data_IF_150084468667
#
_entry.id   IF_150084468667
#
_cell.length_a   1.000
_cell.length_b   1.000
_cell.length_c   1.000
_cell.angle_alpha   90.00
_cell.angle_beta   90.00
_cell.angle_gamma   90.00
#
_symmetry.space_group_name_H-M   'P 1'
#
loop_
_entity.id
_entity.type
_entity.pdbx_description
1 polymer ?
#
# COMPACT_ATOMS: atom_id res chain seq x y z
N UNK A 1 -1.48 -0.51 18.33
CA UNK A 1 -2.82 -0.35 19.25
C UNK A 1 -3.85 -0.05 18.19
N UNK A 2 -4.96 -0.68 18.51
CA UNK A 2 -5.58 -0.17 17.61
C UNK A 2 -6.99 0.49 18.67
N UNK A 3 -7.61 1.26 17.86
CA UNK A 3 -8.62 1.96 18.82
C UNK A 3 -9.65 1.99 17.76
N UNK A 4 -11.27 2.28 18.20
CA UNK A 4 -12.00 2.70 17.41
C UNK A 4 -12.64 4.27 18.10
N UNK A 5 -12.51 5.98 17.41
CA UNK A 5 -12.82 6.65 17.69
C UNK A 5 -14.62 6.61 17.06
N UNK A 6 -15.10 7.12 18.52
CA UNK A 6 -16.39 7.54 18.19
C UNK A 6 -17.10 8.52 16.91
N UNK A 7 -18.22 8.83 16.74
CA UNK A 7 -18.33 10.21 15.89
C UNK A 7 -18.43 11.09 16.26
N UNK A 8 -18.47 11.38 18.15
CA UNK A 8 -18.64 13.01 18.51
C UNK A 8 -16.77 13.35 18.55
N UNK A 9 -15.75 12.06 18.21
CA UNK A 9 -14.34 12.52 18.26
C UNK A 9 -13.65 12.50 19.70
N UNK A 10 -14.34 12.15 20.22
CA UNK A 10 -13.34 12.45 22.01
C UNK A 10 -13.54 10.88 23.06
N UNK A 11 -14.51 10.34 22.29
CA UNK A 11 -14.51 8.93 23.05
C UNK A 11 -13.98 7.73 22.37
N UNK A 12 -12.78 7.00 22.90
CA UNK A 12 -11.73 6.61 21.65
C UNK A 12 -12.14 4.77 22.79
N UNK A 13 -12.35 3.46 22.48
CA UNK A 13 -12.55 2.55 22.21
C UNK A 13 -11.13 1.09 21.80
N UNK A 14 -10.52 0.62 22.85
CA UNK A 14 -9.37 -0.01 22.23
C UNK A 14 -9.95 -1.50 22.04
N UNK A 15 -9.79 -2.10 20.90
CA UNK A 15 -10.06 -2.76 19.55
C UNK A 15 -8.94 -3.87 20.00
N UNK A 16 -7.79 -3.84 19.59
CA UNK A 16 -6.82 -4.82 19.50
C UNK A 16 -5.23 -3.81 19.39
N UNK A 17 -4.51 -5.20 20.17
CA UNK A 17 -2.98 -4.70 20.20
C UNK A 17 -2.24 -5.65 19.03
N UNK A 18 -1.39 -5.78 18.13
CA UNK A 18 -0.32 -6.02 17.49
C UNK A 18 0.93 -6.14 17.76
N UNK A 19 1.34 -7.15 18.72
CA UNK A 19 2.64 -7.52 19.22
C UNK A 19 3.41 -7.46 18.24
N UNK A 20 3.56 -6.80 16.76
CA UNK A 20 4.75 -7.17 15.76
C UNK A 20 4.53 -5.61 15.06
N UNK A 21 5.79 -5.72 14.24
CA UNK A 21 5.77 -4.47 12.83
C UNK A 21 4.13 -4.86 12.23
N UNK A 22 3.64 -3.67 11.75
CA UNK A 22 3.23 -3.76 10.53
C UNK A 22 3.06 -3.58 9.87
N UNK A 23 2.66 -4.43 9.04
CA UNK A 23 2.62 -4.14 7.38
C UNK A 23 3.25 -3.13 6.72
N UNK A 24 2.39 -1.62 7.08
CA UNK A 24 2.85 -0.78 6.30
C UNK A 24 3.66 0.34 7.15
N UNK A 25 4.56 -0.24 8.32
CA UNK A 25 5.41 0.35 8.93
C UNK A 25 6.12 1.43 7.73
N UNK A 26 6.65 0.76 6.70
CA UNK A 26 7.06 1.54 5.64
C UNK A 26 6.53 3.14 5.49
N UNK A 27 5.16 3.55 5.76
CA UNK A 27 4.52 5.01 6.07
C UNK A 27 5.18 5.73 6.94
N UNK A 28 5.25 4.93 8.19
CA UNK A 28 5.96 5.54 9.13
C UNK A 28 7.29 6.04 9.09
N UNK A 29 7.99 5.26 8.63
CA UNK A 29 9.38 5.48 8.43
C UNK A 29 9.82 6.45 7.02
N UNK A 30 9.18 6.39 6.13
CA UNK A 30 8.95 7.61 5.26
C UNK A 30 8.55 8.71 5.62
N UNK A 31 7.53 8.77 6.41
CA UNK A 31 7.13 10.49 6.80
C UNK A 31 8.04 10.94 7.91
N UNK A 32 8.94 9.99 9.30
CA UNK A 32 9.41 10.52 10.53
C UNK A 32 10.62 10.16 10.09
N UNK A 33 11.19 10.01 8.83
CA UNK A 33 12.67 9.23 8.75
C UNK A 33 13.04 8.38 9.93
N UNK A 34 12.79 7.91 10.83
CA UNK A 34 13.48 7.21 11.79
C UNK A 34 12.60 4.99 10.96
N UNK A 35 14.01 4.70 10.88
CA UNK A 35 14.13 3.34 10.49
C UNK A 35 13.47 2.67 11.84
N UNK A 36 12.75 2.06 11.43
CA UNK A 36 11.82 0.97 12.64
C UNK A 36 12.41 -0.35 12.71
N UNK A 37 12.86 -1.03 11.45
CA UNK A 37 13.51 -2.12 12.04
C UNK A 37 14.78 -2.19 12.55
N UNK A 38 15.60 -0.98 12.33
CA UNK A 38 16.99 -0.83 12.38
C UNK A 38 16.64 -1.04 14.01
N UNK A 39 15.60 -0.58 14.90
CA UNK A 39 15.31 0.20 16.06
C UNK A 39 15.05 -0.75 16.90
N UNK A 40 13.74 -1.60 16.07
CA UNK A 40 13.69 -3.44 16.51
C UNK A 40 15.34 -4.10 17.46
N UNK A 41 16.03 -4.03 15.53
CA UNK A 41 17.26 -4.77 16.35
C UNK A 41 18.45 -4.23 17.35
N UNK A 42 18.47 -3.02 17.33
CA UNK A 42 19.33 -2.44 18.60
C UNK A 42 18.38 -2.34 19.93
N UNK A 43 17.25 -2.22 20.19
CA UNK A 43 16.37 -2.90 21.23
C UNK A 43 16.61 -4.68 21.87
N UNK A 44 16.98 -5.43 20.38
CA UNK A 44 16.96 -6.70 20.52
C UNK A 44 18.76 -7.48 21.15
N UNK A 45 19.04 -6.27 20.87
CA UNK A 45 20.54 -6.30 21.38
C UNK A 45 20.98 -5.79 22.38
N UNK A 46 20.09 -5.27 23.12
CA UNK A 46 20.10 -4.87 24.43
C UNK A 46 20.52 -3.07 24.35
N UNK A 47 20.06 -2.33 23.46
CA UNK A 47 20.92 -1.00 23.10
C UNK A 47 19.43 -0.51 23.78
N UNK A 48 19.76 0.81 24.08
CA UNK A 48 18.37 1.64 24.07
C UNK A 48 18.17 2.40 22.75
N UNK A 49 17.13 3.28 22.76
CA UNK A 49 16.14 3.69 21.45
C UNK A 49 17.19 4.98 21.31
N UNK A 50 18.12 5.91 20.27
CA UNK A 50 18.65 6.18 20.32
C UNK A 50 18.28 7.47 19.74
N UNK A 51 16.70 8.29 20.16
CA UNK A 51 16.52 9.50 19.38
C UNK A 51 15.28 9.38 21.18
N UNK A 52 14.59 10.23 21.22
CA UNK A 52 13.76 10.97 22.25
C UNK A 52 12.59 10.88 21.03
N UNK A 53 11.20 11.29 21.75
CA UNK A 53 9.96 11.75 21.04
C UNK A 53 10.05 12.87 20.68
N UNK A 54 10.19 14.32 21.39
CA UNK A 54 10.87 15.33 20.70
C UNK A 54 11.79 15.21 18.91
N UNK A 55 12.39 14.09 19.12
CA UNK A 55 13.33 13.64 17.57
C UNK A 55 12.19 13.36 16.23
N UNK A 56 11.19 12.87 16.72
CA UNK A 56 10.01 12.63 16.07
C UNK A 56 9.43 13.15 15.40
N UNK A 57 9.26 13.74 13.94
CA UNK A 57 8.80 14.76 13.63
C UNK A 57 7.97 13.88 12.18
N UNK A 58 6.72 14.36 11.73
CA UNK A 58 5.84 14.27 10.63
C UNK A 58 6.53 15.19 9.78
N UNK A 59 7.03 14.75 8.47
CA UNK A 59 7.35 15.48 7.25
C UNK A 59 6.18 14.64 6.15
N UNK A 60 5.97 15.90 5.13
CA UNK A 60 5.14 15.41 4.01
C UNK A 60 4.18 14.36 3.88
N UNK A 61 4.03 13.65 3.36
CA UNK A 61 2.53 12.57 2.73
C UNK A 61 3.17 11.50 2.14
N UNK A 62 2.80 10.50 2.71
CA UNK A 62 3.48 9.32 2.45
C UNK A 62 1.83 8.31 2.03
N UNK A 63 2.29 7.65 0.60
CA UNK A 63 0.88 6.10 0.67
C UNK A 63 1.67 5.60 0.12
N UNK A 64 0.99 4.20 0.69
CA UNK A 64 1.52 2.75 0.20
C UNK A 64 0.40 2.11 -0.56
N UNK A 65 0.43 1.27 -1.65
CA UNK A 65 0.05 0.28 -2.70
C UNK A 65 0.33 -1.10 -2.09
N UNK A 66 -0.40 -1.85 -1.85
CA UNK A 66 -0.02 -3.24 -1.09
C UNK A 66 -0.76 -3.86 -2.84
N UNK A 67 0.36 -4.55 -3.11
CA UNK A 67 0.06 -5.38 -4.71
C UNK A 67 -0.08 -6.74 -4.10
N UNK A 68 -1.00 -7.30 -4.49
CA UNK A 68 -2.15 -8.49 -3.65
C UNK A 68 -2.11 -9.31 -5.05
N UNK A 69 -1.50 -10.78 -5.12
CA UNK A 69 -1.86 -11.65 -6.40
C UNK A 69 -3.22 -12.22 -6.34
N UNK A 70 -3.88 -11.46 -6.26
CA UNK A 70 -5.54 -11.40 -5.86
C UNK A 70 -6.64 -10.84 -7.07
N UNK A 71 -7.37 -11.29 -7.62
CA UNK A 71 -8.37 -11.16 -8.64
C UNK A 71 -9.74 -10.33 -7.77
N UNK A 72 -9.43 -9.15 -8.13
CA UNK A 72 -10.30 -8.10 -7.76
C UNK A 72 -12.25 -8.40 -8.66
N UNK A 73 -12.40 -8.82 -9.71
CA UNK A 73 -12.97 -9.72 -10.41
C UNK A 73 -13.65 -10.66 -9.85
N UNK A 74 -13.29 -11.09 -9.12
CA UNK A 74 -13.54 -12.39 -8.46
C UNK A 74 -13.53 -12.61 -6.91
N UNK A 75 -14.19 -11.74 -6.57
CA UNK A 75 -14.18 -11.62 -5.31
C UNK A 75 -13.00 -11.71 -4.25
N UNK A 76 -11.52 -10.86 -5.04
CA UNK A 76 -10.34 -10.96 -4.42
C UNK A 76 -9.86 -12.14 -4.34
N UNK A 77 -10.08 -13.10 -4.77
CA UNK A 77 -9.58 -14.52 -4.56
C UNK A 77 -7.65 -14.74 -4.94
N UNK A 78 -7.33 -15.11 -4.17
CA UNK A 78 -5.78 -15.35 -3.98
C UNK A 78 -5.40 -15.80 -5.67
N UNK A 79 -4.33 -15.41 -6.33
CA UNK A 79 -4.19 -16.37 -7.57
C UNK A 79 -2.40 -16.19 -7.71
N UNK A 80 -2.19 -17.21 -6.73
CA UNK A 80 -0.72 -17.36 -6.57
C UNK A 80 -0.41 -18.01 -8.06
N UNK A 81 0.76 -17.72 -8.31
CA UNK A 81 1.75 -18.11 -9.64
C UNK A 81 3.17 -17.44 -9.62
N UNK A 82 3.33 -17.86 -10.69
CA UNK A 82 5.19 -18.18 -11.30
C UNK A 82 5.06 -16.46 -12.09
N UNK A 83 6.05 -15.71 -11.22
CA UNK A 83 6.43 -14.16 -12.34
C UNK A 83 6.96 -14.40 -14.04
N UNK A 84 6.51 -14.10 -14.79
CA UNK A 84 7.07 -13.84 -15.87
C UNK A 84 7.14 -12.52 -16.27
N UNK A 85 6.99 -11.43 -16.54
CA UNK A 85 7.88 -10.16 -15.93
C UNK A 85 7.76 -9.54 -14.92
N UNK A 86 8.46 -8.67 -14.66
CA UNK A 86 8.21 -7.61 -13.26
C UNK A 86 9.37 -6.78 -13.63
N UNK A 87 8.62 -5.79 -13.28
CA UNK A 87 9.21 -4.49 -13.68
C UNK A 87 8.60 -3.52 -12.24
N UNK A 88 9.48 -3.17 -11.43
CA UNK A 88 9.09 -2.02 -10.45
C UNK A 88 9.52 -0.53 -10.80
N UNK A 89 8.55 0.42 -9.98
CA UNK A 89 8.71 2.02 -10.44
C UNK A 89 9.80 2.02 -9.59
N UNK A 90 10.81 3.11 -10.11
CA UNK A 90 11.43 3.99 -9.47
C UNK A 90 11.74 5.69 -9.23
N UNK A 91 12.19 6.15 -8.81
CA UNK A 91 12.53 7.62 -8.56
C UNK A 91 12.66 8.42 -7.53
N UNK A 92 13.02 9.42 -7.60
CA UNK A 92 12.48 10.37 -6.20
C UNK A 92 11.46 10.09 -5.09
N UNK A 93 11.67 9.83 -3.75
CA UNK A 93 10.48 9.90 -2.81
C UNK A 93 9.83 8.46 -3.63
N UNK A 94 9.82 7.09 -4.22
CA UNK A 94 9.90 6.22 -4.50
C UNK A 94 10.12 4.68 -3.84
N UNK A 95 9.20 4.45 -2.95
CA UNK A 95 10.24 2.84 -2.37
C UNK A 95 9.72 1.51 -2.54
N UNK A 96 9.72 0.78 -3.27
CA UNK A 96 9.63 -0.86 -3.09
C UNK A 96 9.94 -1.61 -2.61
N UNK A 97 9.14 -2.50 -1.24
CA UNK A 97 9.28 -3.47 -0.89
C UNK A 97 8.88 -4.72 -1.47
N UNK A 98 9.60 -5.74 -2.22
CA UNK A 98 9.25 -7.22 -2.62
C UNK A 98 10.23 -8.43 -2.70
N UNK A 99 10.07 -9.19 -2.53
CA UNK A 99 11.02 -10.44 -2.91
C UNK A 99 11.00 -10.87 -4.62
N UNK A 100 9.78 -10.41 -4.86
CA UNK A 100 9.75 -11.26 -6.06
C UNK A 100 11.23 -10.84 -6.95
N UNK A 101 11.46 -11.46 -8.10
CA UNK A 101 11.79 -11.16 -9.54
C UNK A 101 11.34 -12.27 -10.75
N UNK A 102 12.05 -11.53 -11.59
CA UNK A 102 11.79 -12.67 -12.66
C UNK A 102 11.83 -14.17 -12.74
N UNK A 103 10.75 -15.05 -12.76
CA UNK A 103 10.80 -16.30 -12.91
C UNK A 103 10.69 -17.02 -11.63
N UNK A 104 10.25 -16.42 -10.27
CA UNK A 104 10.24 -16.66 -9.26
C UNK A 104 8.70 -17.04 -8.85
N UNK A 105 8.51 -17.89 -8.03
CA UNK A 105 6.82 -18.56 -8.10
C UNK A 105 6.52 -18.10 -6.40
N UNK A 106 5.65 -16.93 -6.95
CA UNK A 106 4.29 -16.72 -5.41
C UNK A 106 4.01 -18.08 -4.85
N UNK A 107 3.79 -18.30 -3.73
CA UNK A 107 3.55 -19.65 -3.54
C UNK A 107 2.10 -19.73 -2.40
N UNK A 108 0.77 -20.45 -2.91
CA UNK A 108 0.07 -20.67 -1.77
C UNK A 108 0.11 -20.89 -0.67
N UNK A 109 1.37 -20.73 0.00
CA UNK A 109 1.18 -21.02 1.34
C UNK A 109 1.01 -20.02 2.66
N UNK A 110 1.42 -18.60 2.18
CA UNK A 110 1.45 -17.21 2.45
C UNK A 110 0.32 -16.66 2.05
N UNK A 111 0.54 -15.58 2.74
CA UNK A 111 -0.21 -14.28 2.02
C UNK A 111 -0.28 -13.86 0.74
N UNK A 112 -1.56 -13.17 0.12
CA UNK A 112 -0.86 -12.91 -1.28
C UNK A 112 -0.13 -11.90 -1.67
N UNK A 113 0.35 -10.84 -0.61
CA UNK A 113 1.34 -9.95 -0.65
C UNK A 113 2.89 -9.80 -1.61
N UNK A 114 2.17 -9.67 -2.66
CA UNK A 114 3.51 -9.74 -3.78
C UNK A 114 4.73 -8.42 -3.80
N UNK A 115 4.34 -6.98 -3.37
CA UNK A 115 5.00 -6.09 -2.89
C UNK A 115 3.85 -4.92 -2.23
N UNK A 116 4.93 -4.25 -1.75
CA UNK A 116 4.16 -2.70 -1.17
C UNK A 116 5.29 -1.91 -2.12
N UNK A 117 4.37 -1.06 -2.99
CA UNK A 117 4.68 0.25 -3.27
C UNK A 117 4.74 1.42 -2.35
N UNK A 118 5.29 2.35 -2.15
CA UNK A 118 5.26 3.63 -1.58
C UNK A 118 6.14 4.44 -1.71
N UNK A 119 5.12 5.63 -1.57
CA UNK A 119 5.46 7.27 -2.00
C UNK A 119 5.44 8.18 -1.16
N UNK A 120 6.54 8.80 -1.00
CA UNK A 120 6.44 10.23 -0.52
C UNK A 120 7.28 11.30 -1.38
N UNK A 121 5.87 12.21 -0.53
CA UNK A 121 6.27 14.02 -1.35
C UNK A 121 5.65 14.94 -0.47
N UNK A 122 6.37 16.16 -0.73
CA UNK A 122 5.71 17.37 0.28
C UNK A 122 3.78 17.23 0.79
N UNK A 123 2.93 17.11 -0.15
CA UNK A 123 1.79 17.00 -0.39
C UNK A 123 0.84 15.54 -0.40
N UNK A 124 -0.15 15.88 0.18
CA UNK A 124 -0.87 14.57 -0.02
C UNK A 124 -1.36 14.67 -2.10
N UNK A 125 -1.58 15.79 -2.52
CA UNK A 125 -1.80 15.82 -3.82
C UNK A 125 -0.99 15.13 -4.82
N UNK A 126 0.43 15.75 -4.51
CA UNK A 126 1.65 14.86 -5.45
C UNK A 126 2.47 13.83 -4.63
N UNK A 127 1.69 13.32 -3.48
CA UNK A 127 2.44 11.66 -3.05
C UNK A 127 0.88 11.15 -3.86
N UNK A 128 -0.40 11.56 -4.26
CA UNK A 128 -1.52 10.91 -5.07
C UNK A 128 -0.90 11.00 -6.64
N UNK A 129 -0.59 11.85 -6.91
CA UNK A 129 0.20 11.94 -8.64
C UNK A 129 1.09 11.11 -9.28
N UNK A 130 2.32 11.11 -7.66
CA UNK A 130 3.67 9.61 -7.75
C UNK A 130 3.20 8.91 -7.39
N UNK A 131 2.21 8.32 -6.63
CA UNK A 131 1.64 7.14 -6.83
C UNK A 131 1.05 6.20 -8.21
N UNK A 132 0.07 7.42 -8.42
CA UNK A 132 -0.74 6.91 -10.34
C UNK A 132 0.40 6.63 -11.01
N UNK A 133 1.66 7.68 -11.20
CA UNK A 133 2.57 7.65 -11.44
C UNK A 133 3.34 5.96 -11.33
N UNK A 134 3.79 5.56 -10.53
CA UNK A 134 4.16 4.26 -10.05
C UNK A 134 3.36 3.51 -10.65
N UNK A 135 2.11 3.30 -9.79
CA UNK A 135 1.33 1.93 -10.78
C UNK A 135 1.19 2.29 -12.32
N UNK A 136 1.49 3.23 -12.94
CA UNK A 136 1.79 3.39 -14.59
C UNK A 136 2.53 2.63 -15.09
N UNK A 137 3.62 2.89 -14.19
CA UNK A 137 5.32 1.79 -14.56
C UNK A 137 5.21 0.80 -13.93
N UNK A 138 4.42 0.23 -12.85
CA UNK A 138 4.42 -0.93 -12.32
C UNK A 138 3.98 -1.94 -13.45
N UNK A 139 4.63 -3.07 -13.53
CA UNK A 139 4.27 -4.41 -14.90
C UNK A 139 4.55 -5.19 -13.80
N UNK A 140 3.76 -6.52 -13.87
CA UNK A 140 3.57 -8.10 -13.26
C UNK A 140 2.67 -8.65 -13.76
N UNK A 141 3.44 -9.60 -14.65
CA UNK A 141 2.87 -10.82 -15.51
C UNK A 141 3.05 -12.18 -14.86
N UNK A 142 2.42 -12.96 -15.35
CA UNK A 142 1.75 -14.32 -14.57
C UNK A 142 0.62 -14.66 -14.00
N UNK A 143 0.24 -13.82 -13.28
CA UNK A 143 -0.61 -13.61 -12.81
C UNK A 143 -1.80 -12.70 -12.10
N UNK A 144 -3.38 -12.33 -12.18
CA UNK A 144 -3.56 -11.21 -11.23
C UNK A 144 -2.74 -10.65 -10.20
N UNK A 145 -3.37 -8.89 -10.09
CA UNK A 145 -3.02 -8.30 -8.97
C UNK A 145 -4.28 -7.29 -8.75
N UNK A 146 -4.25 -6.76 -7.59
CA UNK A 146 -5.36 -5.73 -7.23
C UNK A 146 -4.77 -4.46 -7.98
N UNK A 147 -3.42 -4.07 -8.42
CA UNK A 147 -2.77 -2.99 -8.70
C UNK A 147 -3.31 -2.02 -9.70
N UNK A 148 -4.21 -2.69 -11.15
CA UNK A 148 -4.98 -1.78 -11.73
C UNK A 148 -6.26 -1.00 -10.52
N UNK A 149 -7.15 -1.84 -9.50
CA UNK A 149 -8.29 -1.31 -8.75
C UNK A 149 -7.30 -0.18 -8.08
N UNK A 150 -6.10 -0.26 -7.64
CA UNK A 150 -5.52 0.69 -6.78
C UNK A 150 -5.23 1.99 -7.43
N UNK A 151 -4.82 1.64 -9.10
CA UNK A 151 -4.59 2.67 -9.43
C UNK A 151 -5.95 3.68 -9.53
N UNK A 152 -7.16 2.68 -10.26
CA UNK A 152 -8.43 3.95 -10.48
C UNK A 152 -9.26 4.13 -8.69
N UNK A 153 -8.82 3.57 -7.51
CA UNK A 153 -9.24 4.52 -6.36
C UNK A 153 -8.65 5.53 -6.46
N UNK A 154 -7.10 6.07 -6.83
CA UNK A 154 -6.34 6.74 -7.02
C UNK A 154 -6.84 8.01 -7.31
N UNK A 155 -7.80 7.81 -8.53
CA UNK A 155 -8.51 8.55 -9.32
C UNK A 155 -10.11 9.58 -8.49
N UNK A 156 -10.69 8.22 -7.61
CA UNK A 156 -11.73 8.68 -6.96
C UNK A 156 -11.92 9.53 -6.26
N UNK A 157 -13.00 10.10 -6.54
CA UNK A 157 -13.38 11.56 -5.54
C UNK A 157 -13.17 11.56 -4.59
N UNK A 158 -14.03 10.79 -4.01
CA UNK A 158 -13.61 10.69 -1.93
C UNK A 158 -12.21 10.32 -1.36
N UNK A 159 -11.68 9.54 -2.29
CA UNK A 159 -10.26 9.02 -1.70
C UNK A 159 -8.81 10.10 -2.42
N UNK A 160 -9.10 10.78 -3.42
CA UNK A 160 -8.17 12.30 -3.87
C UNK A 160 -9.20 13.53 -2.58
N UNK A 161 -10.63 13.65 -2.06
CA UNK A 161 -10.87 14.40 -1.23
C UNK A 161 -10.59 13.81 0.70
N UNK A 162 -10.40 12.98 0.73
CA UNK A 162 -9.94 11.98 2.09
C UNK A 162 -10.83 11.92 2.73
N UNK A 163 -12.54 11.83 2.33
CA UNK A 163 -13.44 11.51 3.06
C UNK A 163 -13.59 9.83 2.75
N UNK A 164 -13.09 9.18 2.35
CA UNK A 164 -13.31 7.10 2.21
C UNK A 164 -13.84 7.38 3.29
N UNK A 165 -14.49 6.45 3.77
CA UNK A 165 -15.17 5.29 4.69
C UNK A 165 -14.74 3.84 4.67
N UNK A 166 -14.81 3.19 5.80
CA UNK A 166 -15.04 1.71 5.41
C UNK A 166 -15.67 1.21 4.98
N UNK A 167 -17.01 1.73 4.37
CA UNK A 167 -17.89 0.95 3.29
C UNK A 167 -17.55 1.69 1.98
N UNK A 168 -15.96 2.33 2.04
CA UNK A 168 -16.11 2.88 0.48
C UNK A 168 -16.01 2.23 -0.54
N UNK A 169 -15.05 1.21 -0.46
CA UNK A 169 -15.05 -0.51 -1.26
C UNK A 169 -16.20 -1.01 -1.56
N UNK A 170 -16.86 -1.36 -1.02
CA UNK A 170 -17.95 -2.21 -0.87
C UNK A 170 -19.58 -1.20 -1.92
N UNK A 171 -19.17 0.09 -1.82
CA UNK A 171 -20.07 1.06 -2.26
C UNK A 171 -19.45 1.24 -3.93
N UNK A 172 -17.91 1.41 -4.19
CA UNK A 172 -17.80 2.15 -5.18
C UNK A 172 -16.99 0.80 -6.38
N UNK A 173 -16.86 -0.30 -5.71
CA UNK A 173 -16.06 -1.53 -6.52
C UNK A 173 -16.57 -2.00 -7.68
N UNK A 174 -18.33 -2.12 -7.97
CA UNK A 174 -18.68 -2.26 -9.57
C UNK A 174 -18.08 -0.98 -10.08
N UNK A 175 -18.43 0.23 -10.29
CA UNK A 175 -18.27 0.93 -10.51
C UNK A 175 -16.19 1.37 -11.30
N UNK A 176 -15.64 0.71 -10.16
CA UNK A 176 -14.27 1.10 -10.24
C UNK A 176 -13.82 -0.19 -11.41
N UNK A 177 -14.28 -1.39 -11.43
CA UNK A 177 -14.08 -2.60 -12.25
C UNK A 177 -14.47 -2.24 -13.22
N UNK A 178 -15.65 -1.44 -13.47
CA UNK A 178 -16.29 -1.45 -15.02
C UNK A 178 -15.49 -0.06 -15.61
N UNK A 179 -14.84 0.87 -15.12
CA UNK A 179 -13.89 1.54 -15.91
C UNK A 179 -12.69 0.92 -16.13
N UNK A 180 -11.69 -0.33 -15.19
CA UNK A 180 -11.03 -0.79 -16.11
C UNK A 180 -11.16 -1.60 -17.38
N UNK A 181 -12.37 -2.32 -17.16
CA UNK A 181 -13.04 -2.82 -18.17
C UNK A 181 -12.81 -2.34 -19.92
N UNK A 182 -13.32 -0.76 -19.45
CA UNK A 182 -13.61 0.37 -20.56
C UNK A 182 -12.02 0.42 -21.27
N UNK A 183 -11.31 0.68 -20.45
CA UNK A 183 -9.84 1.03 -20.68
C UNK A 183 -9.66 -0.14 -21.06
N UNK A 184 -9.43 -1.21 -21.05
CA UNK A 184 -9.04 -2.83 -21.60
C UNK A 184 -9.39 -2.66 -23.07
N UNK A 185 -10.79 -2.40 -23.20
CA UNK A 185 -11.26 -2.41 -24.67
C UNK A 185 -11.01 -1.48 -25.60
N UNK A 186 -9.88 -0.19 -24.93
CA UNK A 186 -9.56 0.83 -26.25
C UNK A 186 -8.24 0.60 -26.22
N UNK A 187 -7.64 -0.84 -25.69
CA UNK A 187 -6.10 -0.87 -26.15
C UNK A 187 -5.82 -2.27 -27.17
N UNK A 188 -6.69 -2.85 -27.04
CA UNK A 188 -7.13 -3.90 -28.36
C UNK A 188 -7.47 -3.49 -29.74
N UNK A 189 -7.38 -2.39 -30.15
CA UNK A 189 -7.02 -1.35 -31.56
C UNK A 189 -6.11 -1.20 -31.79
#
# INVERSE_FOLDING_TARGET
>A
MEFLLDADGTHFYFMEMNTRIQVEHGITELVTGVDLVRQQLRIASGLPLDMGQEDVTLTGHAIECRINAEDPAADFRPCPGRVEFLHFPGGPGVRVDSALYNGCTLLPYYDSLAAKVMVHAPTRLEAIRRMRRCLEEFALEGFPTNAELSYEVLFHPAFVRGSCTTAFLDRSLPELLDFSRRVDGHRGV
#
